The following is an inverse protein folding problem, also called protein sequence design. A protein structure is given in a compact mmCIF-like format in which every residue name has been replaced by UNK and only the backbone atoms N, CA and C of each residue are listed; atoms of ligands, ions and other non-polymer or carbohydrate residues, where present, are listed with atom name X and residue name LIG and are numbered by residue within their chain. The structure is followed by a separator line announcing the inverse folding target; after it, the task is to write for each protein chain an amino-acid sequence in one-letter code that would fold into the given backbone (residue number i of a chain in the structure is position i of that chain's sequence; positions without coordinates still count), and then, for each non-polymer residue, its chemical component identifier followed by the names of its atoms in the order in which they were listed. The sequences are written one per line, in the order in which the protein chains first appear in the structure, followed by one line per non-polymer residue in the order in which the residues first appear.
data_IF_811582365117
#
_entry.id   IF_811582365117
#
_cell.length_a   1.000
_cell.length_b   1.000
_cell.length_c   1.000
_cell.angle_alpha   90.00
_cell.angle_beta   90.00
_cell.angle_gamma   90.00
#
_symmetry.space_group_name_H-M   'P 1'
#
loop_
_entity.id
_entity.type
_entity.pdbx_description
1 polymer ?
#
# COMPACT_ATOMS: atom_id res chain seq x y z
N UNK A 1 -13.16 -12.47 10.17
CA UNK A 1 -12.44 -11.63 9.95
C UNK A 1 -13.09 -10.46 9.87
N UNK A 2 -13.75 -10.26 8.89
CA UNK A 2 -14.30 -8.71 8.65
C UNK A 2 -14.54 -8.02 9.69
N UNK A 3 -15.74 -8.83 10.84
CA UNK A 3 -16.36 -8.87 12.36
C UNK A 3 -15.36 -8.51 13.20
N UNK A 4 -14.31 -9.16 13.20
CA UNK A 4 -13.05 -8.95 14.37
C UNK A 4 -12.59 -7.56 14.08
N UNK A 5 -12.35 -7.21 12.93
CA UNK A 5 -11.49 -5.96 12.70
C UNK A 5 -12.86 -5.06 12.86
N UNK A 6 -14.11 -5.02 12.37
CA UNK A 6 -14.61 -4.35 12.39
C UNK A 6 -14.89 -3.62 14.51
N UNK A 7 -15.18 -4.85 14.85
CA UNK A 7 -15.34 -4.75 16.76
C UNK A 7 -13.80 -3.88 17.08
N UNK A 8 -12.57 -4.41 16.39
CA UNK A 8 -11.25 -3.94 17.36
C UNK A 8 -11.34 -2.28 16.91
N UNK A 9 -11.39 -1.82 15.58
CA UNK A 9 -11.97 -0.30 15.27
C UNK A 9 -12.81 0.38 16.20
N UNK A 10 -14.29 -0.09 16.53
CA UNK A 10 -14.89 0.25 17.25
C UNK A 10 -14.25 0.29 18.74
N UNK A 11 -13.58 -0.76 19.20
CA UNK A 11 -13.06 -0.50 20.71
C UNK A 11 -12.37 0.46 20.33
N UNK A 12 -11.58 0.50 19.15
CA UNK A 12 -10.48 1.32 19.63
C UNK A 12 -11.12 3.00 19.58
N UNK A 13 -11.95 3.21 18.74
CA UNK A 13 -12.65 5.09 18.75
C UNK A 13 -13.15 4.92 20.28
N UNK A 14 -13.77 3.59 20.75
CA UNK A 14 -14.41 4.01 22.54
C UNK A 14 -13.24 4.41 23.30
N UNK A 15 -12.47 2.99 23.48
CA UNK A 15 -11.00 3.66 24.07
C UNK A 15 -10.02 4.89 24.38
N UNK A 16 -10.15 4.90 22.80
CA UNK A 16 -9.83 6.75 22.46
C UNK A 16 -10.42 7.45 23.19
N UNK A 17 -11.90 7.87 22.73
CA UNK A 17 -12.99 8.70 23.52
C UNK A 17 -12.81 8.64 25.19
N UNK A 18 -12.40 7.69 25.43
CA UNK A 18 -13.10 7.12 26.95
C UNK A 18 -11.51 7.98 27.95
N UNK A 19 -10.08 7.72 27.13
CA UNK A 19 -8.81 7.98 27.80
C UNK A 19 -8.08 9.10 27.43
N UNK A 20 -8.05 8.97 26.09
CA UNK A 20 -8.06 10.37 25.59
C UNK A 20 -8.35 11.77 25.60
N UNK A 21 -10.10 11.63 25.71
CA UNK A 21 -10.86 13.04 25.41
C UNK A 21 -11.39 12.96 26.89
N UNK A 22 -12.12 11.86 27.80
CA UNK A 22 -12.21 12.52 28.93
C UNK A 22 -11.22 11.99 30.28
N UNK A 23 -10.49 10.90 30.06
CA UNK A 23 -9.39 11.00 31.27
C UNK A 23 -8.00 12.29 30.84
N UNK A 24 -7.60 12.36 29.65
CA UNK A 24 -6.76 13.29 29.30
C UNK A 24 -5.58 12.81 29.52
N UNK A 25 -5.27 11.54 29.69
CA UNK A 25 -4.10 10.88 29.97
C UNK A 25 -2.45 10.98 28.89
N UNK A 26 -3.11 11.76 27.94
CA UNK A 26 -1.88 12.05 26.79
C UNK A 26 -1.61 11.53 25.59
N UNK A 27 -1.01 11.34 24.93
CA UNK A 27 -0.81 11.12 23.56
C UNK A 27 0.12 9.49 23.68
N UNK A 28 0.23 9.33 24.50
CA UNK A 28 0.97 8.05 25.26
C UNK A 28 0.17 6.79 25.41
N UNK A 29 -1.45 7.52 25.46
CA UNK A 29 -2.47 6.54 25.63
C UNK A 29 -2.99 6.06 24.33
N UNK A 30 -2.88 6.89 23.52
CA UNK A 30 -3.28 6.61 22.00
C UNK A 30 -2.80 5.24 21.78
N UNK A 31 -1.09 5.32 21.85
CA UNK A 31 -0.65 3.67 21.45
C UNK A 31 -0.63 2.62 22.10
N UNK A 32 -1.20 3.12 23.24
CA UNK A 32 -1.85 1.46 24.24
C UNK A 32 -3.23 1.40 23.54
N UNK A 33 -4.10 2.10 23.57
CA UNK A 33 -5.20 2.05 22.99
C UNK A 33 -5.33 1.04 21.62
N UNK A 34 -4.49 1.41 20.77
CA UNK A 34 -4.06 1.40 19.05
C UNK A 34 -3.78 -0.28 19.76
N UNK A 35 -2.89 -0.87 20.62
CA UNK A 35 -2.49 -1.63 20.86
C UNK A 35 -3.13 -3.19 21.45
N UNK A 36 -4.16 -2.64 22.27
CA UNK A 36 -4.97 -3.32 22.85
C UNK A 36 -6.02 -3.68 21.62
N UNK A 37 -6.25 -2.49 20.92
CA UNK A 37 -7.49 -3.12 19.78
C UNK A 37 -6.79 -3.95 18.70
N UNK A 38 -5.46 -3.91 18.37
CA UNK A 38 -4.91 -5.30 18.18
C UNK A 38 -4.86 -6.66 18.36
N UNK A 39 -4.83 -6.50 19.74
CA UNK A 39 -4.57 -7.64 20.33
C UNK A 39 -5.97 -8.21 20.44
N UNK A 40 -7.10 -7.33 20.32
CA UNK A 40 -8.03 -7.68 20.69
C UNK A 40 -8.88 -8.46 19.32
N UNK A 41 -8.56 -7.71 18.10
CA UNK A 41 -8.47 -8.37 16.92
C UNK A 41 -7.98 -9.72 16.33
N UNK A 42 -6.47 -9.96 16.96
CA UNK A 42 -5.38 -11.20 17.45
C UNK A 42 -6.37 -12.24 17.66
N UNK A 43 -7.29 -11.66 18.81
CA UNK A 43 -7.41 -12.66 19.51
C UNK A 43 -9.32 -13.23 18.89
N UNK A 44 -9.75 -12.18 18.57
CA UNK A 44 -10.91 -12.33 17.75
C UNK A 44 -10.96 -13.72 16.58
N UNK A 45 -9.62 -13.44 15.75
CA UNK A 45 -9.60 -14.49 14.75
C UNK A 45 -8.85 -15.57 15.25
N UNK A 46 -8.36 -15.91 16.24
CA UNK A 46 -8.04 -16.98 17.17
C UNK A 46 -9.09 -17.62 17.64
N UNK A 47 -10.12 -16.86 18.50
CA UNK A 47 -10.87 -17.44 18.23
C UNK A 47 -11.62 -18.46 17.86
N UNK A 48 -12.03 -17.73 16.72
CA UNK A 48 -12.45 -17.80 15.47
C UNK A 48 -12.19 -19.52 14.48
N UNK A 49 -10.75 -19.18 14.69
CA UNK A 49 -10.26 -20.33 13.99
C UNK A 49 -9.99 -21.38 14.91
N UNK A 50 -10.42 -21.33 15.99
CA UNK A 50 -10.08 -22.46 17.11
C UNK A 50 -11.87 -23.13 16.88
N UNK A 51 -12.80 -22.47 16.60
CA UNK A 51 -14.33 -23.22 16.73
C UNK A 51 -14.39 -23.48 15.59
N UNK A 52 -14.22 -22.92 14.22
CA UNK A 52 -14.39 -22.95 12.86
C UNK A 52 -13.88 -24.82 12.94
N UNK A 53 -12.61 -25.44 13.30
CA UNK A 53 -11.92 -26.11 13.11
C UNK A 53 -11.62 -25.88 11.54
N UNK A 54 -11.33 -25.34 10.96
CA UNK A 54 -11.08 -24.50 9.71
C UNK A 54 -9.41 -25.41 9.34
N UNK A 55 -9.09 -25.50 9.97
CA UNK A 55 -7.44 -25.68 10.47
C UNK A 55 -7.31 -27.28 10.47
N UNK A 56 -8.23 -28.03 10.61
CA UNK A 56 -8.26 -29.30 11.09
C UNK A 56 -7.59 -30.24 9.40
N UNK A 57 -8.28 -29.83 8.77
CA UNK A 57 -7.70 -30.64 7.44
C UNK A 57 -6.49 -30.01 6.50
N UNK A 58 -6.02 -28.96 6.92
CA UNK A 58 -4.58 -27.93 6.16
C UNK A 58 -3.70 -28.36 7.54
N UNK A 59 -3.81 -28.58 8.57
CA UNK A 59 -3.07 -28.39 10.15
C UNK A 59 -3.62 -29.62 10.79
N UNK A 60 -3.08 -31.01 10.76
CA UNK A 60 -3.97 -31.86 11.41
C UNK A 60 -2.60 -31.45 12.94
N UNK A 61 -1.80 -31.62 12.32
CA UNK A 61 -0.42 -31.67 13.86
C UNK A 61 0.27 -30.50 13.64
N UNK A 62 1.22 -29.54 14.77
CA UNK A 62 1.73 -28.68 15.26
C UNK A 62 2.90 -29.43 14.97
N UNK A 63 3.89 -29.77 13.71
CA UNK A 63 5.46 -29.98 13.54
C UNK A 63 6.04 -28.95 13.32
N UNK A 64 6.63 -28.53 14.27
CA UNK A 64 7.24 -27.44 14.42
C UNK A 64 9.00 -27.37 13.56
N UNK A 65 9.01 -28.74 13.38
CA UNK A 65 10.39 -29.21 12.40
C UNK A 65 9.48 -29.01 10.66
N UNK A 66 8.67 -29.07 10.81
CA UNK A 66 8.08 -29.27 9.03
C UNK A 66 7.54 -27.75 8.75
N UNK A 67 7.06 -26.70 9.90
CA UNK A 67 6.76 -25.75 10.25
C UNK A 67 7.80 -24.86 9.37
N UNK A 68 9.34 -25.05 10.02
CA UNK A 68 10.16 -24.55 9.53
C UNK A 68 11.24 -25.23 8.16
N UNK A 69 10.24 -26.23 7.91
CA UNK A 69 10.76 -26.21 6.23
C UNK A 69 10.72 -25.62 5.34
N UNK A 70 11.23 -25.44 4.42
CA UNK A 70 10.93 -24.75 3.33
C UNK A 70 10.96 -22.88 3.44
N UNK A 71 11.19 -22.60 4.13
CA UNK A 71 11.65 -21.24 4.64
C UNK A 71 12.42 -20.61 3.30
N UNK A 72 12.98 -20.81 2.77
CA UNK A 72 13.93 -20.57 1.67
C UNK A 72 13.14 -19.84 0.44
N UNK A 73 11.98 -20.57 0.19
CA UNK A 73 11.05 -19.67 -0.57
C UNK A 73 10.36 -19.25 -0.59
N UNK A 74 9.79 -19.18 1.03
CA UNK A 74 9.40 -18.00 1.83
C UNK A 74 10.26 -16.57 1.64
N UNK A 75 11.42 -17.07 1.99
CA UNK A 75 12.27 -15.33 1.94
C UNK A 75 12.38 -15.00 0.37
N UNK A 76 13.07 -15.65 0.16
CA UNK A 76 13.47 -15.69 -1.97
C UNK A 76 12.14 -14.70 -2.40
N UNK A 77 10.88 -15.30 -2.54
CA UNK A 77 9.17 -14.39 -2.72
C UNK A 77 9.83 -13.23 -1.81
N UNK A 78 9.66 -13.50 -0.73
CA UNK A 78 9.22 -12.41 0.56
C UNK A 78 10.41 -11.16 1.39
N UNK A 79 11.17 -11.06 0.85
CA UNK A 79 12.29 -10.00 0.68
C UNK A 79 12.42 -9.52 -0.27
N UNK A 80 12.20 -9.57 -1.44
CA UNK A 80 12.11 -8.44 -2.35
C UNK A 80 10.87 -7.70 -2.27
N UNK A 81 9.90 -8.45 -2.25
CA UNK A 81 8.34 -8.18 -1.24
C UNK A 81 8.65 -6.77 -0.31
N UNK A 82 9.10 -7.27 0.95
CA UNK A 82 9.47 -5.97 1.78
C UNK A 82 9.88 -5.18 1.61
N UNK A 83 11.24 -5.07 0.81
CA UNK A 83 11.82 -4.05 0.08
C UNK A 83 11.27 -3.49 -1.02
N UNK A 84 10.47 -3.59 -0.86
CA UNK A 84 9.86 -2.99 -2.09
C UNK A 84 8.43 -1.77 -1.55
N UNK A 85 7.68 -2.48 -0.63
CA UNK A 85 7.23 -1.93 0.56
C UNK A 85 7.64 -0.54 1.25
N UNK A 86 9.13 -1.41 2.37
CA UNK A 86 9.96 -0.61 2.94
C UNK A 86 10.49 0.76 2.07
N UNK A 87 10.89 0.22 1.04
CA UNK A 87 11.46 1.68 -0.05
C UNK A 87 10.28 2.66 0.04
N UNK A 88 8.85 1.89 0.19
CA UNK A 88 7.61 3.09 -0.48
C UNK A 88 7.31 3.88 0.88
N UNK A 89 7.21 3.55 2.34
CA UNK A 89 7.41 3.91 3.59
C UNK A 89 7.94 4.89 4.13
N UNK A 90 9.71 4.27 3.49
CA UNK A 90 10.77 5.30 4.28
C UNK A 90 11.32 6.16 2.99
N UNK A 91 10.30 6.40 1.81
CA UNK A 91 9.85 7.63 0.92
C UNK A 91 9.58 8.40 1.80
N UNK A 92 7.86 7.94 2.01
CA UNK A 92 7.19 8.74 3.04
C UNK A 92 7.36 9.74 4.33
N UNK A 93 8.26 8.45 5.23
CA UNK A 93 9.21 9.14 6.40
C UNK A 93 9.86 10.21 5.86
N UNK A 94 10.88 9.47 5.07
CA UNK A 94 11.68 10.99 4.44
C UNK A 94 11.15 12.53 4.50
N UNK A 95 10.10 12.55 3.68
CA UNK A 95 9.11 13.25 3.16
C UNK A 95 8.66 13.73 4.81
N UNK A 96 8.14 13.12 5.46
CA UNK A 96 8.05 14.27 6.70
C UNK A 96 8.30 14.32 7.51
N UNK A 97 10.08 13.81 7.36
CA UNK A 97 11.45 14.02 8.45
C UNK A 97 11.61 15.84 7.94
N UNK A 98 11.20 16.05 6.59
CA UNK A 98 11.89 17.40 5.65
C UNK A 98 10.96 18.10 5.94
N UNK A 99 9.77 17.66 6.04
CA UNK A 99 8.52 18.61 6.14
C UNK A 99 8.60 19.24 7.91
N UNK A 100 8.92 18.53 8.79
CA UNK A 100 8.99 18.50 10.21
C UNK A 100 10.25 19.69 10.13
N UNK A 101 11.17 19.53 8.96
CA UNK A 101 12.15 20.75 9.31
C UNK A 101 11.76 21.80 9.02
N UNK A 102 10.97 22.20 8.07
CA UNK A 102 10.10 23.37 7.22
C UNK A 102 8.84 24.06 8.46
N UNK A 103 8.88 23.04 9.66
CA UNK A 103 8.18 24.09 10.73
C UNK A 103 6.79 22.94 10.57
N UNK A 104 6.05 23.70 11.59
CA UNK A 104 4.81 22.96 12.25
C UNK A 104 3.61 22.77 11.29
N UNK A 105 3.49 24.36 10.58
CA UNK A 105 2.62 24.49 9.37
C UNK A 105 2.77 23.84 8.38
N UNK A 106 3.84 23.09 8.06
CA UNK A 106 4.39 22.59 6.80
C UNK A 106 4.02 21.15 6.70
N UNK A 107 4.36 20.63 8.40
CA UNK A 107 4.10 19.23 8.68
C UNK A 107 2.29 19.66 8.94
N UNK A 108 1.91 19.45 9.13
CA UNK A 108 0.17 19.85 9.40
C UNK A 108 -0.33 19.82 7.95
N UNK A 109 -0.21 20.32 6.66
CA UNK A 109 -0.53 20.43 5.79
C UNK A 109 0.20 18.81 4.88
N UNK A 110 1.23 18.35 5.14
CA UNK A 110 1.34 16.86 4.77
C UNK A 110 0.60 15.85 5.35
N UNK A 111 0.92 16.21 6.64
CA UNK A 111 -0.46 15.04 7.58
C UNK A 111 -1.68 15.21 6.74
N UNK A 112 -2.37 16.18 6.81
CA UNK A 112 -3.60 16.10 5.94
C UNK A 112 -3.99 15.37 4.55
N UNK A 113 -2.66 15.92 3.84
CA UNK A 113 -2.46 15.58 2.72
C UNK A 113 -2.31 13.53 2.60
N UNK A 114 -1.18 13.41 3.36
CA UNK A 114 -1.20 12.08 3.41
C UNK A 114 -2.29 10.75 4.03
N UNK A 115 -3.32 11.72 4.90
CA UNK A 115 -4.43 10.92 5.21
C UNK A 115 -5.71 10.63 4.27
N UNK A 116 -5.46 11.55 3.29
CA UNK A 116 -6.40 11.63 2.08
C UNK A 116 -5.66 10.69 1.02
N UNK A 117 -4.11 10.63 0.77
CA UNK A 117 -3.78 9.96 -0.01
C UNK A 117 -4.26 8.49 0.30
N UNK A 118 -4.31 8.10 0.99
CA UNK A 118 -4.60 6.94 2.37
C UNK A 118 -6.22 6.34 2.27
N UNK A 119 -6.95 7.44 1.81
CA UNK A 119 -8.51 7.00 1.60
C UNK A 119 -8.82 6.60 0.47
N UNK A 120 -7.85 7.59 -0.74
CA UNK A 120 -7.57 6.94 -2.00
C UNK A 120 -6.84 5.84 -2.08
N UNK A 121 -6.22 5.25 -1.55
CA UNK A 121 -5.60 3.90 -1.51
C UNK A 121 -6.14 2.75 -1.22
N UNK A 122 -6.92 2.93 -0.44
CA UNK A 122 -7.92 1.68 0.17
C UNK A 122 -9.00 0.96 -0.74
N UNK A 123 -9.47 2.04 -1.95
CA UNK A 123 -9.98 1.39 -3.34
C UNK A 123 -8.92 0.11 -3.93
N UNK A 124 -7.86 0.49 -4.25
CA UNK A 124 -6.62 -0.11 -5.18
C UNK A 124 -6.38 -1.40 -4.34
N UNK A 125 -5.72 -1.24 -3.18
CA UNK A 125 -5.34 -2.19 -2.13
C UNK A 125 -6.61 -3.12 -2.11
N UNK A 126 -7.96 -2.58 -1.70
CA UNK A 126 -8.82 -3.59 -1.69
C UNK A 126 -9.32 -4.57 -2.74
N UNK A 127 -8.58 -3.56 -4.29
CA UNK A 127 -8.80 -4.99 -5.68
C UNK A 127 -7.69 -5.43 -5.66
N UNK A 128 -6.33 -5.51 -5.07
CA UNK A 128 -5.43 -6.42 -5.00
C UNK A 128 -5.33 -6.86 -4.74
N UNK A 129 -5.96 -7.20 -3.09
CA UNK A 129 -5.81 -8.31 -2.09
C UNK A 129 -7.43 -9.13 -2.66
N UNK A 130 -8.07 -8.86 -3.78
CA UNK A 130 -9.06 -9.76 -3.88
C UNK A 130 -8.20 -10.59 -5.34
N UNK A 131 -7.51 -10.36 -6.43
CA UNK A 131 -6.52 -10.43 -7.03
C UNK A 131 -5.70 -11.42 -6.68
N UNK A 132 -4.85 -11.41 -5.99
CA UNK A 132 -4.15 -12.45 -5.22
C UNK A 132 -4.48 -13.39 -4.88
N UNK A 133 -5.79 -13.65 -4.18
CA UNK A 133 -6.73 -14.63 -3.72
C UNK A 133 -6.91 -15.89 -5.04
N UNK A 134 -7.62 -14.81 -5.75
CA UNK A 134 -8.05 -15.03 -7.35
C UNK A 134 -7.03 -15.74 -7.88
N UNK A 135 -5.46 -15.40 -8.05
CA UNK A 135 -4.50 -15.98 -9.14
C UNK A 135 -3.94 -16.67 -8.46
N UNK A 136 -3.55 -17.00 -7.20
CA UNK A 136 -3.40 -17.82 -6.05
C UNK A 136 -3.96 -19.22 -6.01
N UNK A 137 -5.27 -19.03 -6.03
CA UNK A 137 -6.33 -19.75 -6.32
C UNK A 137 -6.46 -20.76 -7.75
N UNK A 138 -6.13 -19.72 -8.98
CA UNK A 138 -5.80 -20.57 -10.12
C UNK A 138 -4.65 -20.95 -10.68
N UNK A 139 -3.40 -20.66 -9.84
CA UNK A 139 -1.90 -21.12 -9.80
C UNK A 139 -2.37 -22.26 -8.97
N UNK A 140 -3.03 -22.50 -7.98
CA UNK A 140 -2.85 -23.87 -7.07
C UNK A 140 -3.66 -24.77 -7.80
N UNK A 141 -5.27 -24.74 -8.93
CA UNK A 141 -5.25 -25.04 -9.53
C UNK A 141 -4.82 -25.80 -10.95
N UNK A 142 -3.42 -25.36 -11.35
CA UNK A 142 -2.84 -25.61 -12.85
C UNK A 142 -3.49 -25.11 -14.05
N UNK A 143 -4.05 -23.61 -13.92
CA UNK A 143 -4.54 -23.08 -15.00
C UNK A 143 -4.09 -21.73 -14.74
N UNK A 144 -3.02 -21.47 -15.79
CA UNK A 144 -1.98 -20.42 -16.26
C UNK A 144 -2.68 -19.19 -16.97
N UNK A 145 -3.58 -19.93 -17.93
CA UNK A 145 -4.71 -18.91 -18.88
C UNK A 145 -5.40 -18.29 -18.13
N UNK A 146 -6.23 -18.99 -16.75
CA UNK A 146 -7.09 -18.12 -16.35
C UNK A 146 -6.36 -16.83 -15.20
N UNK A 147 -5.57 -17.42 -14.64
CA UNK A 147 -4.12 -16.58 -13.95
C UNK A 147 -3.92 -15.37 -14.32
N UNK A 148 -3.57 -15.39 -16.11
CA UNK A 148 -2.92 -14.62 -16.60
C UNK A 148 -4.34 -13.51 -17.08
N UNK A 149 -5.27 -13.89 -16.96
CA UNK A 149 -6.63 -13.06 -17.46
C UNK A 149 -7.12 -12.35 -16.47
N UNK A 150 -6.71 -12.99 -15.27
CA UNK A 150 -7.47 -12.33 -14.21
C UNK A 150 -6.27 -10.79 -13.32
N UNK A 151 -5.29 -11.08 -13.62
CA UNK A 151 -4.19 -10.56 -13.82
C UNK A 151 -4.27 -8.84 -14.86
N UNK A 152 -4.31 -9.78 -15.99
CA UNK A 152 -4.37 -8.45 -16.88
C UNK A 152 -5.59 -7.49 -16.74
N UNK A 153 -6.89 -8.21 -15.92
CA UNK A 153 -8.17 -7.10 -16.50
C UNK A 153 -7.92 -6.31 -15.10
N UNK A 154 -7.25 -6.94 -13.74
CA UNK A 154 -6.78 -6.27 -12.53
C UNK A 154 -6.32 -5.03 -12.85
N UNK A 155 -5.21 -5.65 -13.71
CA UNK A 155 -4.17 -4.40 -14.17
C UNK A 155 -4.60 -2.95 -14.22
N UNK A 156 -5.54 -3.77 -15.85
CA UNK A 156 -6.01 -2.30 -16.46
C UNK A 156 -7.38 -1.55 -15.58
N UNK A 157 -8.32 -1.99 -14.85
CA UNK A 157 -8.88 -1.41 -13.91
C UNK A 157 -7.87 -0.31 -13.10
N UNK A 158 -6.92 -1.00 -12.22
CA UNK A 158 -6.16 -0.23 -11.21
C UNK A 158 -5.91 1.06 -12.12
N UNK A 159 -5.22 0.71 -13.58
CA UNK A 159 -4.82 1.56 -14.17
C UNK A 159 -5.83 2.27 -14.49
N UNK A 160 -7.13 2.40 -15.02
CA UNK A 160 -7.66 3.30 -15.27
C UNK A 160 -8.41 3.93 -14.08
N UNK A 161 -8.42 3.16 -13.02
CA UNK A 161 -8.81 4.07 -11.38
C UNK A 161 -7.48 5.05 -10.84
N UNK A 162 -6.32 4.55 -10.89
CA UNK A 162 -5.45 5.77 -11.11
C UNK A 162 -5.07 7.13 -11.76
N UNK A 163 -5.39 6.95 -13.45
CA UNK A 163 -5.68 7.77 -14.03
C UNK A 163 -6.62 9.11 -13.85
N UNK A 164 -7.79 8.14 -13.21
CA UNK A 164 -9.03 9.22 -13.08
C UNK A 164 -8.89 10.02 -11.56
N UNK A 165 -7.95 9.46 -10.55
CA UNK A 165 -7.57 9.92 -9.45
C UNK A 165 -6.48 10.88 -9.92
N UNK A 166 -5.83 10.99 -10.64
CA UNK A 166 -4.54 11.82 -11.42
C UNK A 166 -5.14 13.61 -11.82
N UNK A 167 -6.36 12.62 -12.81
CA UNK A 167 -7.20 13.82 -13.72
C UNK A 167 -8.31 14.40 -12.89
N UNK A 168 -8.75 14.08 -11.26
CA UNK A 168 -9.10 14.33 -10.41
C UNK A 168 -8.40 15.95 -9.39
N UNK A 169 -7.09 15.52 -8.82
CA UNK A 169 -6.93 15.98 -8.09
C UNK A 169 -5.69 17.17 -8.76
N UNK A 170 -5.01 17.31 -10.51
CA UNK A 170 -4.32 17.73 -11.23
C UNK A 170 -4.84 18.71 -12.29
N UNK A 171 -5.00 19.84 -11.87
CA UNK A 171 -5.40 20.89 -13.09
C UNK A 171 -4.63 20.00 -14.68
N UNK A 172 -5.67 20.30 -15.26
CA UNK A 172 -5.15 19.86 -16.82
C UNK A 172 -3.62 20.57 -16.93
N UNK A 173 -2.54 21.63 -16.97
CA UNK A 173 -1.85 22.56 -16.59
C UNK A 173 -0.65 21.72 -16.70
N UNK A 174 -0.58 20.94 -15.48
CA UNK A 174 0.46 19.85 -15.09
C UNK A 174 0.28 18.99 -16.07
N UNK A 175 -0.92 18.29 -16.64
CA UNK A 175 -0.79 16.48 -17.06
C UNK A 175 -0.19 16.50 -18.37
N UNK A 176 -0.41 18.07 -19.18
CA UNK A 176 0.63 17.88 -20.65
C UNK A 176 2.32 17.75 -20.53
N UNK A 177 2.75 18.03 -19.32
CA UNK A 177 4.28 17.49 -19.20
C UNK A 177 4.47 15.72 -19.22
N UNK A 178 3.67 15.63 -18.26
CA UNK A 178 3.66 13.99 -18.28
C UNK A 178 3.90 13.19 -19.56
N UNK A 179 2.65 13.61 -20.34
CA UNK A 179 2.06 12.88 -21.57
C UNK A 179 3.39 13.13 -22.51
N UNK A 180 3.67 14.43 -22.41
CA UNK A 180 5.08 14.78 -23.41
C UNK A 180 6.20 13.64 -23.28
N UNK A 181 6.60 13.33 -21.98
CA UNK A 181 7.74 12.94 -21.57
C UNK A 181 7.57 10.98 -21.59
N UNK A 182 6.13 10.49 -21.39
CA UNK A 182 5.89 9.04 -22.19
C UNK A 182 5.95 8.81 -23.63
N UNK A 183 5.70 10.39 -24.29
CA UNK A 183 5.83 10.55 -25.85
C UNK A 183 6.86 10.02 -26.16
N UNK A 184 7.69 10.88 -25.37
CA UNK A 184 9.56 10.88 -25.97
C UNK A 184 9.98 9.29 -25.09
N UNK A 185 9.72 8.87 -24.66
CA UNK A 185 10.19 7.27 -24.28
C UNK A 185 9.97 6.62 -25.34
N UNK A 186 8.59 6.62 -25.50
CA UNK A 186 8.30 5.41 -26.49
C UNK A 186 8.63 5.51 -27.82
N UNK A 187 9.00 6.74 -28.34
CA UNK A 187 9.47 7.01 -29.71
C UNK A 187 11.18 6.66 -29.69
N UNK A 188 11.66 6.70 -28.82
CA UNK A 188 13.15 6.30 -28.46
C UNK A 188 13.57 4.93 -28.37
N UNK A 189 11.96 3.81 -28.02
CA UNK A 189 12.17 2.56 -28.52
C UNK A 189 11.87 2.01 -29.61
N UNK A 190 11.47 3.13 -31.02
CA UNK A 190 10.82 2.40 -31.98
C UNK A 190 11.48 3.45 -33.28
N UNK A 191 13.17 4.21 -33.19
CA UNK A 191 13.27 4.95 -33.73
C UNK A 191 14.98 4.74 -33.81
N UNK A 192 16.28 4.36 -34.23
CA UNK A 192 17.19 4.99 -33.96
C UNK A 192 17.31 6.56 -34.94
N UNK A 193 17.77 6.78 -33.60
CA UNK A 193 18.34 8.57 -34.09
C UNK A 193 18.94 9.21 -32.47
N UNK A 194 20.33 8.95 -32.68
CA UNK A 194 21.06 9.61 -32.02
C UNK A 194 20.92 11.59 -31.81
N UNK A 195 20.20 11.86 -31.05
CA UNK A 195 19.58 13.13 -30.77
C UNK A 195 20.62 13.52 -30.02
N UNK A 196 21.53 14.63 -30.79
CA UNK A 196 22.68 15.31 -29.76
C UNK A 196 22.12 16.58 -28.53
N UNK A 197 22.52 15.74 -27.49
CA UNK A 197 22.20 16.59 -26.03
C UNK A 197 23.40 17.74 -26.48
N UNK A 198 23.08 18.50 -27.23
CA UNK A 198 24.42 19.87 -27.28
C UNK A 198 23.39 21.92 -27.85
N UNK A 199 22.30 21.67 -27.71
CA UNK A 199 21.97 23.10 -28.82
C UNK A 199 20.66 23.62 -27.51
N UNK A 200 20.32 23.21 -26.55
CA UNK A 200 19.65 23.52 -25.51
C UNK A 200 19.74 24.27 -24.17
N UNK A 201 20.95 24.31 -24.03
CA UNK A 201 21.81 24.90 -22.83
C UNK A 201 21.58 26.15 -22.32
N UNK A 202 21.26 27.14 -23.31
CA UNK A 202 21.68 28.64 -23.34
C UNK A 202 20.57 29.61 -22.47
N UNK A 203 19.48 29.06 -23.13
CA UNK A 203 18.09 29.68 -22.66
C UNK A 203 17.51 29.84 -21.27
N UNK A 204 18.17 29.11 -20.11
CA UNK A 204 17.82 29.12 -18.45
C UNK A 204 18.58 29.77 -17.96
N UNK A 205 19.40 31.00 -18.33
CA UNK A 205 20.32 31.52 -17.48
C UNK A 205 20.19 33.16 -17.99
N UNK A 206 19.18 33.73 -18.08
CA UNK A 206 18.68 34.76 -19.03
C UNK A 206 18.26 36.03 -17.76
N UNK A 207 17.27 35.19 -16.89
CA UNK A 207 16.26 35.36 -16.38
C UNK A 207 16.41 35.28 -14.73
N UNK A 208 17.42 35.50 -14.33
CA UNK A 208 18.04 35.72 -12.75
C UNK A 208 18.88 36.61 -12.20
#
# INVERSE_FOLDING_TARGET
MLCSSCLGTVLNALLQYCFVAHYSLGLRTSALCLSCSFAFMFLGVLTYLRLSKVFTETWPKINVKAAFSNWGIIFRMGIPGVFMVALEEWCFEALTFVAGSMGEVTLGAHAIAFQIQSIIYMVPLGIFTAVNIRVGQRLGAFDPIGSHFAYTTALALMRDYQQRSQCAFFPKSLQSSSTIFDRHSSTSRNGQETIRITDSLPYIFSEL
#
